data_IF_047520192564
#
_entry.id   IF_047520192564
#
_cell.length_a   1.000
_cell.length_b   1.000
_cell.length_c   1.000
_cell.angle_alpha   90.00
_cell.angle_beta   90.00
_cell.angle_gamma   90.00
#
_symmetry.space_group_name_H-M   'P 1'
#
loop_
_entity.id
_entity.type
_entity.pdbx_description
1 polymer ?
#
# COMPACT_ATOMS: atom_id res chain seq x y z
N UNK A 1 -74.38 -29.48 -12.89
CA UNK A 1 -73.68 -29.45 -11.44
C UNK A 1 -72.72 -30.22 -11.84
N UNK A 2 -71.46 -29.83 -11.96
CA UNK A 2 -69.89 -30.43 -12.46
C UNK A 2 -69.03 -30.03 -11.20
N UNK A 3 -69.05 -31.15 -10.14
CA UNK A 3 -68.00 -31.47 -9.27
C UNK A 3 -66.86 -31.60 -9.36
N UNK A 4 -66.24 -31.09 -10.13
CA UNK A 4 -63.98 -31.44 -10.28
C UNK A 4 -63.74 -29.60 -10.48
N UNK A 5 -63.51 -29.32 -9.31
CA UNK A 5 -62.92 -27.94 -9.37
C UNK A 5 -61.81 -28.14 -7.93
N UNK A 6 -60.97 -29.68 -7.82
CA UNK A 6 -59.77 -29.93 -6.88
C UNK A 6 -59.12 -28.45 -6.71
N UNK A 7 -58.42 -27.90 -5.85
CA UNK A 7 -57.95 -26.64 -5.87
C UNK A 7 -56.39 -27.25 -6.20
N UNK A 8 -55.87 -27.71 -6.56
CA UNK A 8 -54.43 -27.91 -6.30
C UNK A 8 -53.30 -26.78 -5.30
N UNK A 9 -52.91 -27.54 -4.36
CA UNK A 9 -52.37 -27.12 -3.56
C UNK A 9 -50.88 -26.31 -3.81
N UNK A 10 -49.78 -25.40 -4.40
CA UNK A 10 -49.19 -25.17 -4.62
C UNK A 10 -48.14 -25.16 -3.22
N UNK A 11 -47.62 -26.27 -2.92
CA UNK A 11 -46.26 -25.57 -1.95
C UNK A 11 -45.70 -25.00 -2.15
N UNK A 12 -45.56 -23.91 -1.33
CA UNK A 12 -44.06 -23.03 -1.30
C UNK A 12 -43.24 -23.84 -1.20
N UNK A 13 -42.53 -23.75 -2.85
CA UNK A 13 -40.73 -24.20 -2.60
C UNK A 13 -39.96 -23.33 -1.68
N UNK A 14 -39.00 -24.25 -0.84
CA UNK A 14 -38.14 -23.54 0.28
C UNK A 14 -36.87 -22.67 -0.41
N UNK A 15 -37.26 -21.48 0.06
CA UNK A 15 -36.24 -20.43 -0.32
C UNK A 15 -35.05 -21.13 -0.67
N UNK A 16 -34.08 -20.61 -1.86
CA UNK A 16 -32.47 -20.88 -1.35
C UNK A 16 -32.09 -20.66 -0.20
N UNK A 17 -31.82 -21.53 0.48
CA UNK A 17 -30.85 -21.49 1.56
C UNK A 17 -29.57 -20.58 1.51
N UNK A 18 -29.56 -19.41 2.21
CA UNK A 18 -28.33 -18.78 2.23
C UNK A 18 -27.27 -19.46 2.81
N UNK A 19 -26.50 -19.61 1.99
CA UNK A 19 -25.17 -20.76 1.90
C UNK A 19 -24.56 -20.39 3.46
N UNK A 20 -24.70 -21.13 4.48
CA UNK A 20 -24.00 -20.98 5.50
C UNK A 20 -22.42 -20.67 5.56
N UNK A 21 -22.18 -19.20 5.28
CA UNK A 21 -20.99 -18.52 5.73
C UNK A 21 -20.45 -19.53 7.28
N UNK A 22 -20.06 -20.66 7.32
CA UNK A 22 -19.25 -21.13 7.98
C UNK A 22 -17.75 -20.14 8.29
N UNK A 23 -17.86 -19.59 9.77
CA UNK A 23 -16.66 -19.27 10.12
C UNK A 23 -15.47 -20.12 9.82
N UNK A 24 -14.68 -19.95 9.37
CA UNK A 24 -13.10 -20.23 9.22
C UNK A 24 -12.80 -21.50 9.98
N UNK A 25 -12.79 -22.93 8.89
CA UNK A 25 -12.71 -24.05 9.62
C UNK A 25 -11.21 -24.39 9.43
N UNK A 26 -10.86 -23.50 8.53
CA UNK A 26 -9.25 -24.03 7.75
C UNK A 26 -8.06 -24.36 8.85
N UNK A 27 -8.17 -23.25 10.03
CA UNK A 27 -7.30 -23.44 10.51
C UNK A 27 -7.23 -24.70 11.84
N UNK A 28 -8.18 -25.22 11.74
CA UNK A 28 -8.35 -26.45 13.07
C UNK A 28 -8.49 -27.93 12.58
N UNK A 29 -7.90 -28.16 11.13
CA UNK A 29 -8.01 -29.95 10.81
C UNK A 29 -6.86 -30.19 11.27
N UNK A 30 -6.99 -31.91 11.91
CA UNK A 30 -5.77 -32.40 12.47
C UNK A 30 -4.46 -32.64 11.83
N UNK A 31 -3.70 -32.04 12.93
CA UNK A 31 -2.52 -32.04 12.26
C UNK A 31 -1.91 -33.16 11.62
N UNK A 32 -2.07 -33.08 10.40
CA UNK A 32 -1.48 -34.32 9.15
C UNK A 32 -0.06 -33.67 9.81
N UNK A 33 1.70 -34.62 9.85
CA UNK A 33 2.78 -33.91 9.84
C UNK A 33 3.27 -33.13 9.40
N UNK A 34 3.91 -32.38 9.57
CA UNK A 34 4.76 -31.39 8.58
C UNK A 34 5.36 -32.36 7.26
N UNK A 35 6.11 -33.15 7.54
CA UNK A 35 6.65 -33.74 6.34
C UNK A 35 5.48 -33.99 4.88
N UNK A 36 4.27 -34.26 5.94
CA UNK A 36 2.39 -34.51 4.30
C UNK A 36 2.61 -33.22 4.31
N UNK A 37 2.70 -32.26 4.73
CA UNK A 37 2.34 -30.93 4.46
C UNK A 37 3.13 -30.82 3.08
N UNK A 38 4.15 -30.38 3.37
CA UNK A 38 5.38 -30.34 2.60
C UNK A 38 5.13 -31.05 1.26
N UNK A 39 5.11 -32.50 1.16
CA UNK A 39 4.66 -33.57 0.18
C UNK A 39 3.81 -33.11 -0.89
N UNK A 40 2.53 -32.68 0.26
CA UNK A 40 0.94 -32.18 -0.76
C UNK A 40 1.35 -30.88 -1.50
N UNK A 41 2.55 -30.04 -0.97
CA UNK A 41 2.99 -28.46 -1.77
C UNK A 41 3.62 -28.98 -3.11
N UNK A 42 2.76 -28.30 -4.06
CA UNK A 42 3.61 -28.31 -5.48
C UNK A 42 5.08 -27.50 -5.50
N UNK A 43 5.93 -28.48 -5.85
CA UNK A 43 7.46 -28.59 -6.15
C UNK A 43 7.60 -27.17 -6.24
N UNK A 44 6.64 -26.66 -7.45
CA UNK A 44 7.45 -25.02 -7.90
C UNK A 44 7.04 -24.19 -6.93
N UNK A 45 5.80 -23.79 -6.14
CA UNK A 45 5.26 -23.21 -5.24
C UNK A 45 6.73 -23.25 -4.17
N UNK A 46 6.82 -24.60 -3.57
CA UNK A 46 7.86 -24.56 -2.58
C UNK A 46 9.16 -24.23 -2.93
N UNK A 47 9.83 -24.67 -3.90
CA UNK A 47 11.06 -24.15 -4.33
C UNK A 47 10.86 -22.73 -4.92
N UNK A 48 10.00 -22.04 -5.45
CA UNK A 48 10.30 -20.54 -5.52
C UNK A 48 10.01 -20.16 -4.42
N UNK A 49 9.34 -20.17 -3.65
CA UNK A 49 9.52 -19.39 -1.92
C UNK A 49 10.66 -19.82 -0.95
N UNK A 50 11.23 -21.42 -1.41
CA UNK A 50 12.27 -20.86 -0.74
C UNK A 50 13.71 -20.57 -0.97
N UNK A 51 13.89 -20.23 -2.49
CA UNK A 51 14.45 -19.32 -3.51
C UNK A 51 14.55 -18.06 -2.83
N UNK A 52 13.36 -17.80 -2.83
CA UNK A 52 12.76 -16.28 -3.09
C UNK A 52 13.69 -15.63 -1.50
N UNK A 53 12.98 -16.00 -0.08
CA UNK A 53 13.46 -16.06 0.91
C UNK A 53 14.80 -16.52 0.93
N UNK A 54 15.53 -17.65 0.20
CA UNK A 54 17.15 -17.81 0.61
C UNK A 54 18.24 -16.30 0.19
N UNK A 55 17.30 -15.94 -1.47
CA UNK A 55 17.75 -14.89 -1.97
C UNK A 55 17.72 -13.25 -1.29
N UNK A 56 16.38 -13.05 -0.46
CA UNK A 56 15.84 -11.75 0.08
C UNK A 56 16.84 -12.14 1.15
N UNK A 57 16.95 -12.95 2.32
CA UNK A 57 17.93 -13.01 3.55
C UNK A 57 19.55 -13.38 3.11
N UNK A 58 19.58 -13.63 2.17
CA UNK A 58 21.35 -13.36 1.56
C UNK A 58 21.44 -11.64 1.01
N UNK A 59 20.43 -11.27 0.01
CA UNK A 59 20.63 -9.92 -0.46
C UNK A 59 20.75 -9.32 0.96
N UNK A 60 19.85 -8.94 2.30
CA UNK A 60 19.65 -8.43 2.83
C UNK A 60 21.12 -8.47 3.81
N UNK A 61 21.48 -9.62 4.20
CA UNK A 61 23.26 -10.17 4.69
C UNK A 61 23.98 -9.15 4.31
N UNK A 62 24.16 -9.17 2.61
CA UNK A 62 25.05 -8.82 2.19
C UNK A 62 25.15 -7.22 2.19
N UNK A 63 24.15 -6.57 2.16
CA UNK A 63 24.00 -5.38 1.81
C UNK A 63 24.21 -4.47 2.94
N UNK A 64 23.72 -5.04 4.33
CA UNK A 64 23.11 -4.24 5.36
C UNK A 64 24.15 -5.12 6.41
N UNK A 65 25.08 -5.85 6.26
CA UNK A 65 25.76 -6.75 6.99
C UNK A 65 25.56 -7.93 8.01
N UNK A 66 23.71 -7.72 8.07
CA UNK A 66 23.23 -8.73 8.48
C UNK A 66 21.63 -8.91 8.90
N UNK A 67 20.87 -10.09 9.63
CA UNK A 67 19.43 -9.91 9.07
C UNK A 67 18.65 -9.60 10.46
N UNK A 68 17.76 -8.99 10.14
CA UNK A 68 17.17 -8.60 11.47
C UNK A 68 15.97 -9.47 11.72
N UNK A 69 15.34 -9.15 12.76
CA UNK A 69 14.25 -10.20 13.25
C UNK A 69 12.80 -10.22 12.42
N UNK A 70 12.62 -9.23 12.12
CA UNK A 70 11.42 -8.67 11.23
C UNK A 70 11.50 -9.54 9.68
N UNK A 71 13.01 -9.95 9.35
CA UNK A 71 12.71 -10.17 8.37
C UNK A 71 12.43 -11.85 8.10
N UNK A 72 13.57 -12.34 9.31
CA UNK A 72 13.34 -13.73 9.75
C UNK A 72 11.74 -14.30 9.62
N UNK A 73 11.02 -13.40 10.93
CA UNK A 73 10.01 -13.96 11.07
C UNK A 73 8.64 -13.67 9.74
N UNK A 74 9.26 -12.72 9.06
CA UNK A 74 8.66 -12.36 7.45
C UNK A 74 9.02 -13.80 6.37
N UNK A 75 9.81 -14.53 7.04
CA UNK A 75 10.42 -14.89 6.10
C UNK A 75 9.79 -16.86 6.19
N UNK A 76 9.55 -16.98 7.29
CA UNK A 76 9.37 -18.29 8.72
C UNK A 76 7.38 -17.88 8.17
N UNK A 77 7.10 -16.85 8.31
CA UNK A 77 5.32 -16.55 8.04
C UNK A 77 5.22 -17.01 6.51
N UNK A 78 6.02 -16.69 5.81
CA UNK A 78 5.80 -17.15 4.39
C UNK A 78 5.89 -18.31 3.64
N UNK A 79 6.62 -19.00 4.37
CA UNK A 79 7.08 -20.86 4.30
C UNK A 79 6.06 -20.97 4.59
N UNK A 80 5.29 -21.11 6.29
CA UNK A 80 4.47 -21.53 7.00
C UNK A 80 3.07 -21.39 6.01
N UNK A 81 2.75 -19.80 5.27
CA UNK A 81 1.68 -20.13 4.82
C UNK A 81 1.54 -20.88 3.70
N UNK A 82 2.55 -20.75 2.13
CA UNK A 82 3.07 -21.53 1.57
C UNK A 82 2.41 -23.14 2.05
N UNK A 83 3.06 -23.67 2.70
CA UNK A 83 3.01 -25.20 2.98
C UNK A 83 1.92 -25.66 4.26
N UNK A 84 1.28 -24.87 4.96
CA UNK A 84 0.50 -25.31 5.80
C UNK A 84 -0.96 -25.81 5.67
N UNK A 85 -1.55 -25.27 4.26
CA UNK A 85 -2.84 -25.66 3.75
C UNK A 85 -3.06 -25.19 2.32
N UNK A 86 -3.73 -26.18 1.48
CA UNK A 86 -3.87 -25.27 0.48
C UNK A 86 -5.04 -23.95 0.43
N UNK A 87 -5.76 -23.99 1.89
CA UNK A 87 -6.29 -22.55 1.62
C UNK A 87 -5.32 -21.44 1.95
N UNK A 88 -4.33 -21.63 3.05
CA UNK A 88 -3.33 -20.81 3.15
C UNK A 88 -2.28 -20.61 2.06
N UNK A 89 -2.10 -21.62 1.38
CA UNK A 89 -0.92 -21.06 0.31
C UNK A 89 -1.91 -20.70 -0.97
N UNK A 90 -3.39 -20.98 -1.05
CA UNK A 90 -4.35 -19.72 -2.31
C UNK A 90 -4.39 -18.02 -1.42
N UNK A 91 -4.51 -18.20 -0.11
CA UNK A 91 -4.82 -16.61 0.65
C UNK A 91 -2.86 -16.26 0.48
N UNK A 92 -1.39 -17.13 0.38
CA UNK A 92 0.01 -16.66 0.19
C UNK A 92 0.12 -15.97 -1.41
N UNK A 93 -0.46 -16.89 -1.98
CA UNK A 93 -0.18 -16.48 -3.43
C UNK A 93 -1.56 -15.34 -3.99
N UNK A 94 -2.78 -15.55 -3.38
CA UNK A 94 -2.90 -13.72 -3.15
C UNK A 94 -2.14 -12.83 -2.60
N UNK A 95 -2.01 -12.87 -1.75
CA UNK A 95 -1.11 -11.79 -1.23
C UNK A 95 0.08 -11.58 -1.20
N UNK A 96 0.45 -12.61 -1.97
CA UNK A 96 2.40 -12.31 -2.85
C UNK A 96 2.68 -11.03 -3.18
N UNK A 97 1.84 -10.29 -3.64
CA UNK A 97 2.29 -8.94 -4.34
C UNK A 97 2.81 -7.60 -3.71
N UNK A 98 2.24 -7.90 -2.19
CA UNK A 98 1.94 -7.27 -1.15
C UNK A 98 3.31 -7.44 -0.19
N UNK A 99 2.97 -9.20 -0.52
CA UNK A 99 4.69 -9.66 0.70
C UNK A 99 6.02 -9.16 -0.08
N UNK A 100 6.05 -8.93 -1.34
CA UNK A 100 7.11 -8.45 -2.57
C UNK A 100 7.11 -7.44 -2.43
N UNK A 101 6.22 -6.38 -2.13
CA UNK A 101 5.85 -5.00 -2.03
C UNK A 101 6.87 -4.88 -0.37
N UNK A 102 6.67 -5.68 0.39
CA UNK A 102 7.42 -5.30 1.94
C UNK A 102 9.03 -5.42 1.74
N UNK A 103 9.54 -6.66 0.68
CA UNK A 103 10.90 -7.04 0.21
C UNK A 103 11.03 -5.91 -0.60
N UNK A 104 11.04 -5.23 -1.58
CA UNK A 104 11.10 -4.32 -2.22
C UNK A 104 11.47 -2.82 -1.27
N UNK A 105 10.86 -2.61 -0.84
CA UNK A 105 10.59 -1.31 0.22
C UNK A 105 12.09 -1.73 1.41
N UNK A 106 12.01 -2.54 2.01
CA UNK A 106 13.20 -3.26 2.53
C UNK A 106 14.53 -3.42 2.13
N UNK A 107 14.63 -3.87 0.67
CA UNK A 107 15.58 -3.30 -0.09
C UNK A 107 16.00 -2.08 -0.63
N UNK A 108 15.46 -0.77 -0.25
CA UNK A 108 15.83 0.52 -0.49
C UNK A 108 16.95 0.47 0.70
N UNK A 109 17.05 -0.18 1.69
CA UNK A 109 18.22 0.08 2.30
C UNK A 109 19.26 -0.04 2.02
N UNK A 110 19.39 -0.86 0.94
CA UNK A 110 20.93 -1.33 0.25
C UNK A 110 21.24 -0.36 -0.62
N UNK A 111 20.22 -0.05 -1.14
CA UNK A 111 20.68 0.93 -1.90
C UNK A 111 20.40 2.41 -1.94
N UNK A 112 19.73 2.80 -1.08
CA UNK A 112 20.15 3.89 -0.18
C UNK A 112 21.82 4.93 -0.39
N UNK A 113 22.79 4.18 -0.22
CA UNK A 113 23.85 4.81 -0.73
C UNK A 113 24.24 5.19 -2.24
N UNK A 114 23.36 4.79 -3.06
CA UNK A 114 23.00 5.07 -4.50
C UNK A 114 23.02 6.75 -4.53
N UNK A 115 22.36 7.27 -3.84
CA UNK A 115 21.95 8.60 -4.01
C UNK A 115 23.04 9.57 -3.78
N UNK A 116 23.78 8.72 -2.94
CA UNK A 116 24.76 10.11 -3.18
C UNK A 116 25.79 10.24 -4.54
N UNK A 117 25.69 9.45 -5.42
CA UNK A 117 25.88 9.85 -6.62
C UNK A 117 25.18 10.07 -7.50
N UNK A 118 23.81 10.16 -7.12
CA UNK A 118 23.01 11.28 -8.07
C UNK A 118 22.22 12.95 -7.64
N UNK A 119 21.83 13.51 -8.83
CA UNK A 119 21.53 15.09 -8.57
C UNK A 119 20.43 14.84 -7.67
N UNK A 120 20.30 15.50 -6.60
CA UNK A 120 19.16 15.81 -5.85
C UNK A 120 18.65 16.95 -6.22
N UNK A 121 17.27 17.10 -6.44
CA UNK A 121 16.55 18.28 -6.78
C UNK A 121 15.92 19.03 -5.16
N UNK A 122 16.45 19.73 -4.86
CA UNK A 122 16.54 20.47 -3.17
C UNK A 122 15.23 21.45 -4.13
N UNK A 123 15.96 22.46 -4.93
CA UNK A 123 14.53 24.10 -4.96
C UNK A 123 14.02 23.85 -5.94
N UNK A 124 14.24 22.76 -7.24
CA UNK A 124 12.75 22.73 -7.78
C UNK A 124 11.65 22.33 -7.57
N UNK A 125 11.27 21.55 -6.85
CA UNK A 125 9.77 21.27 -6.35
C UNK A 125 9.29 22.05 -4.66
N UNK A 126 10.02 22.95 -4.39
CA UNK A 126 10.25 24.43 -3.75
C UNK A 126 9.74 25.41 -4.47
N UNK A 127 10.33 25.68 -5.05
CA UNK A 127 9.93 26.91 -6.41
C UNK A 127 8.82 26.61 -7.18
N UNK A 128 8.57 25.52 -7.56
CA UNK A 128 7.26 24.96 -8.16
C UNK A 128 6.25 25.31 -7.44
N UNK A 129 6.03 24.43 -6.22
CA UNK A 129 4.78 24.76 -5.11
C UNK A 129 4.75 25.97 -4.47
N UNK A 130 5.50 26.68 -4.83
CA UNK A 130 5.89 28.19 -4.05
C UNK A 130 5.38 28.97 -5.17
N UNK A 131 5.39 28.62 -6.91
CA UNK A 131 4.73 29.47 -7.92
C UNK A 131 3.20 28.77 -8.19
N UNK A 132 3.13 27.65 -7.82
CA UNK A 132 1.94 27.51 -9.17
C UNK A 132 0.64 27.33 -7.31
N UNK A 133 1.22 27.09 -5.98
CA UNK A 133 0.23 26.90 -4.89
C UNK A 133 0.12 28.01 -3.80
N UNK A 134 1.39 29.03 -3.96
CA UNK A 134 2.12 29.94 -2.99
C UNK A 134 0.83 30.05 -2.20
N UNK A 135 1.10 30.98 -1.20
CA UNK A 135 -0.14 31.53 -0.25
C UNK A 135 0.41 32.69 0.37
N UNK A 136 -0.16 33.97 0.07
CA UNK A 136 0.14 35.11 0.26
C UNK A 136 0.09 35.81 1.73
N UNK A 137 1.23 36.01 2.32
CA UNK A 137 1.55 36.22 4.15
C UNK A 137 2.25 37.81 4.08
N UNK A 138 1.70 38.06 5.30
CA UNK A 138 1.97 39.65 5.40
C UNK A 138 3.98 39.48 5.26
N UNK A 139 4.50 38.52 5.29
CA UNK A 139 6.31 38.24 5.35
C UNK A 139 6.56 38.09 3.79
N UNK A 140 5.72 37.91 2.57
CA UNK A 140 5.53 37.31 1.63
C UNK A 140 5.13 36.37 1.33
N UNK A 141 5.61 35.48 -0.38
CA UNK A 141 4.83 34.12 -0.51
C UNK A 141 5.22 33.17 0.36
N UNK A 142 4.27 31.91 0.91
CA UNK A 142 4.88 31.10 1.21
C UNK A 142 4.04 29.89 0.75
N UNK A 143 5.13 28.45 0.67
CA UNK A 143 4.45 27.74 0.09
C UNK A 143 3.22 26.47 0.99
N UNK A 144 2.31 26.04 0.75
CA UNK A 144 1.41 25.02 1.62
C UNK A 144 2.15 24.73 2.76
N UNK A 145 3.05 24.15 3.00
CA UNK A 145 3.58 23.69 3.30
C UNK A 145 4.75 24.36 4.78
N UNK A 146 4.99 25.58 4.33
CA UNK A 146 5.25 26.47 5.22
C UNK A 146 4.25 27.32 5.93
N UNK A 147 2.83 27.51 5.22
CA UNK A 147 1.68 28.05 5.80
C UNK A 147 1.27 26.98 7.02
N UNK A 148 1.25 25.95 6.73
CA UNK A 148 0.93 24.58 7.82
C UNK A 148 1.45 24.25 8.78
N UNK A 149 2.71 24.74 8.39
CA UNK A 149 3.87 24.47 9.58
C UNK A 149 3.79 25.32 10.93
N UNK A 150 3.10 26.80 10.48
CA UNK A 150 2.83 28.28 11.22
C UNK A 150 1.18 28.23 11.58
N UNK A 151 0.13 27.40 10.73
CA UNK A 151 -0.79 27.46 11.40
C UNK A 151 -1.51 25.93 11.40
N UNK A 152 -1.11 25.34 12.62
CA UNK A 152 -1.76 24.17 12.83
C UNK A 152 -2.57 24.09 14.02
N UNK A 153 -3.49 22.70 14.06
CA UNK A 153 -4.00 22.38 14.94
C UNK A 153 -4.49 21.34 15.62
N UNK A 154 -4.59 21.10 16.57
CA UNK A 154 -4.36 19.36 17.75
C UNK A 154 -5.18 17.99 16.85
N UNK A 155 -6.77 19.04 16.65
CA UNK A 155 -7.39 17.88 16.33
C UNK A 155 -7.62 17.76 14.49
N UNK A 156 -6.88 18.66 14.07
CA UNK A 156 -6.07 18.29 12.33
C UNK A 156 -5.11 17.56 12.53
N UNK A 157 -3.98 17.48 13.41
CA UNK A 157 -2.94 17.04 13.79
C UNK A 157 -3.15 15.51 13.93
N UNK A 158 -4.39 15.43 15.06
CA UNK A 158 -4.94 14.29 14.94
C UNK A 158 -5.66 13.06 13.93
N UNK A 159 -6.37 13.77 13.40
CA UNK A 159 -7.00 13.27 12.25
C UNK A 159 -5.99 13.05 10.91
N UNK A 160 -5.21 14.08 10.72
CA UNK A 160 -4.09 13.79 9.46
C UNK A 160 -3.14 12.65 10.43
N UNK A 161 -2.45 12.53 11.04
CA UNK A 161 -1.44 11.81 11.41
C UNK A 161 -2.11 9.87 11.58
N UNK A 162 -3.27 10.40 12.28
CA UNK A 162 -4.27 8.65 12.42
C UNK A 162 -4.51 8.44 10.66
N UNK A 163 -4.97 9.32 9.61
CA UNK A 163 -4.87 8.79 8.44
C UNK A 163 -3.38 8.25 7.89
N UNK A 164 -2.73 8.92 7.66
CA UNK A 164 -1.04 8.47 7.37
C UNK A 164 -0.50 7.40 8.02
N UNK A 165 -1.42 6.83 9.03
CA UNK A 165 -1.16 5.42 9.66
C UNK A 165 -1.96 4.28 8.49
N UNK A 166 -3.04 4.64 9.05
CA UNK A 166 -4.02 3.93 7.82
C UNK A 166 -4.01 3.67 6.67
N UNK A 167 -3.34 4.42 5.74
CA UNK A 167 -3.20 4.70 4.10
C UNK A 167 -2.84 3.53 3.42
N UNK A 168 -1.86 2.84 4.14
CA UNK A 168 -1.23 1.65 3.72
C UNK A 168 -1.63 0.49 4.40
N UNK A 169 -2.59 0.29 5.48
CA UNK A 169 -3.11 -0.61 5.86
C UNK A 169 -4.66 -0.78 5.10
N UNK A 170 -5.19 0.55 4.92
CA UNK A 170 -6.24 0.26 4.26
C UNK A 170 -6.34 -0.35 2.95
N UNK A 171 -4.88 -0.11 2.01
CA UNK A 171 -4.72 -0.95 0.62
C UNK A 171 -4.55 -2.71 0.99
N UNK A 172 -3.76 -2.91 2.12
CA UNK A 172 -3.66 -4.05 2.27
C UNK A 172 -4.75 -4.93 3.17
N UNK A 173 -5.87 -4.42 3.95
CA UNK A 173 -6.81 -4.27 4.79
C UNK A 173 -7.98 -5.35 3.58
N UNK A 174 -7.88 -4.28 2.22
CA UNK A 174 -8.70 -4.46 1.08
C UNK A 174 -8.36 -5.95 -0.05
N UNK A 175 -7.61 -5.72 0.31
CA UNK A 175 -6.55 -7.34 -0.24
C UNK A 175 -7.08 -8.00 0.39
N UNK A 176 -6.81 -8.58 1.85
CA UNK A 176 -7.05 -9.04 2.59
C UNK A 176 -8.88 -9.78 2.76
N UNK A 177 -9.30 -8.65 2.49
CA UNK A 177 -11.06 -8.71 2.50
C UNK A 177 -11.02 -9.78 1.18
N UNK A 178 -10.46 -9.15 0.42
CA UNK A 178 -10.45 -9.96 -1.45
C UNK A 178 -10.43 -11.43 -1.21
N UNK A 179 -8.82 -11.71 -1.01
CA UNK A 179 -8.03 -12.85 -0.10
C UNK A 179 -9.43 -13.91 0.59
N UNK A 180 -9.71 -13.67 1.31
CA UNK A 180 -10.51 -14.23 2.51
C UNK A 180 -11.98 -14.55 2.16
N UNK A 181 -12.83 -13.44 1.78
CA UNK A 181 -14.41 -13.52 2.23
C UNK A 181 -14.93 -13.19 0.40
N UNK A 182 -14.17 -12.92 -0.84
CA UNK A 182 -14.30 -12.78 -2.35
C UNK A 182 -13.66 -14.08 -2.92
N UNK A 183 -13.89 -15.20 -2.82
CA UNK A 183 -13.06 -16.61 -3.15
C UNK A 183 -13.56 -17.11 -4.18
N UNK A 184 -14.78 -16.72 -5.07
CA UNK A 184 -15.38 -16.25 -6.07
C UNK A 184 -14.23 -15.83 -7.30
N UNK A 185 -14.73 -16.57 -8.43
CA UNK A 185 -13.24 -15.87 -9.70
C UNK A 185 -13.16 -14.66 -9.45
N UNK A 186 -14.45 -13.76 -9.72
CA UNK A 186 -14.45 -12.27 -10.34
C UNK A 186 -13.57 -11.50 -8.84
N UNK A 187 -13.92 -12.60 -7.93
CA UNK A 187 -13.00 -11.75 -6.59
C UNK A 187 -11.50 -11.79 -6.82
N UNK A 188 -11.35 -13.48 -7.01
CA UNK A 188 -9.70 -13.98 -6.98
C UNK A 188 -8.80 -12.53 -8.50
N UNK A 189 -9.96 -12.98 -9.24
CA UNK A 189 -9.46 -11.52 -10.48
C UNK A 189 -9.31 -10.45 -10.18
N UNK A 190 -10.41 -9.74 -9.24
CA UNK A 190 -10.16 -8.62 -8.56
C UNK A 190 -9.27 -8.39 -8.02
N UNK A 191 -8.63 -9.05 -6.80
CA UNK A 191 -7.54 -9.52 -6.11
C UNK A 191 -6.14 -9.08 -6.72
N UNK A 192 -6.30 -10.17 -7.88
CA UNK A 192 -4.80 -10.59 -8.68
C UNK A 192 -4.74 -8.76 -9.02
N UNK A 193 -5.06 -8.10 -10.06
CA UNK A 193 -5.68 -6.63 -10.84
C UNK A 193 -5.04 -6.21 -9.56
N UNK A 194 -5.73 -5.92 -8.73
CA UNK A 194 -5.08 -4.74 -7.59
C UNK A 194 -4.27 -5.17 -6.97
N UNK A 195 -3.55 -6.55 -6.29
CA UNK A 195 -2.22 -6.44 -6.00
C UNK A 195 -0.97 -6.43 -6.63
N UNK A 196 -1.44 -6.94 -8.09
CA UNK A 196 -0.17 -6.72 -9.27
C UNK A 196 0.34 -5.30 -9.65
N UNK A 197 -1.05 -4.14 -9.65
CA UNK A 197 -1.10 -2.93 -10.15
C UNK A 197 -0.37 -2.47 -8.77
N UNK A 198 -0.70 -2.37 -7.43
CA UNK A 198 -0.19 -2.17 -6.67
C UNK A 198 1.16 -2.05 -6.36
N UNK A 199 1.76 -3.50 -6.27
CA UNK A 199 3.75 -3.59 -6.86
C UNK A 199 4.08 -2.55 -7.71
N UNK A 200 3.35 -3.12 -8.90
CA UNK A 200 4.24 -2.63 -10.10
C UNK A 200 3.82 -0.74 -9.90
N UNK A 201 2.96 -0.11 -9.33
CA UNK A 201 2.73 0.92 -8.90
C UNK A 201 4.10 1.48 -7.51
N UNK A 202 4.39 0.53 -6.62
CA UNK A 202 5.49 1.00 -6.25
C UNK A 202 7.19 0.69 -6.67
N UNK A 203 6.80 -0.31 -7.57
CA UNK A 203 8.00 -0.55 -8.06
C UNK A 203 8.50 0.50 -8.88
N UNK A 204 7.74 1.20 -10.17
CA UNK A 204 7.77 2.25 -10.42
C UNK A 204 7.73 3.85 -9.67
N UNK A 205 7.39 3.84 -8.71
CA UNK A 205 7.41 5.00 -7.65
C UNK A 205 9.04 5.10 -7.25
N UNK A 206 9.47 3.83 -5.98
CA UNK A 206 10.66 3.80 -6.09
C UNK A 206 11.91 3.47 -7.40
N UNK A 207 11.58 3.73 -8.19
CA UNK A 207 12.67 3.70 -9.66
C UNK A 207 12.92 4.88 -9.71
N UNK A 208 11.43 5.79 -9.39
CA UNK A 208 11.47 7.23 -9.88
C UNK A 208 11.97 8.04 -8.90
N UNK A 209 12.34 7.37 -7.86
CA UNK A 209 13.14 8.20 -6.74
C UNK A 209 14.65 8.25 -6.82
N UNK A 210 15.27 6.91 -7.63
CA UNK A 210 16.67 7.05 -8.16
C UNK A 210 16.63 8.24 -9.65
N UNK A 211 15.70 8.41 -10.22
CA UNK A 211 15.76 9.10 -11.64
C UNK A 211 15.44 10.61 -11.54
N UNK A 212 14.71 10.57 -10.20
CA UNK A 212 14.43 12.03 -9.77
C UNK A 212 14.34 12.10 -8.58
N UNK A 213 15.12 12.10 -7.64
CA UNK A 213 15.69 12.39 -6.61
C UNK A 213 15.05 13.79 -5.69
N UNK A 214 14.39 13.80 -4.66
CA UNK A 214 14.27 14.94 -4.42
C UNK A 214 13.67 15.37 -3.14
N UNK A 215 14.49 16.56 -2.43
CA UNK A 215 14.21 16.71 -0.91
C UNK A 215 12.94 17.06 -0.68
N UNK A 216 12.33 16.50 0.47
CA UNK A 216 10.61 16.81 1.03
C UNK A 216 11.08 18.43 1.76
N UNK A 217 9.48 18.24 1.95
CA UNK A 217 9.51 20.21 2.24
C UNK A 217 10.46 20.57 3.43
N UNK A 218 10.26 19.47 4.63
CA UNK A 218 10.36 19.02 6.30
C UNK A 218 12.33 19.31 5.60
N UNK A 219 12.85 18.69 4.56
CA UNK A 219 14.51 18.57 4.76
C UNK A 219 14.56 20.31 4.22
N UNK A 220 13.92 21.00 3.03
CA UNK A 220 13.84 21.95 2.74
C UNK A 220 13.97 23.33 4.30
N UNK A 221 12.93 22.97 4.80
CA UNK A 221 12.26 23.66 6.26
C UNK A 221 13.69 24.03 7.38
N UNK A 222 14.46 22.55 7.33
CA UNK A 222 15.20 22.29 8.62
C UNK A 222 17.02 22.43 7.87
N UNK A 223 17.03 22.73 6.30
CA UNK A 223 18.65 22.11 5.92
C UNK A 223 18.47 23.73 5.22
N UNK A 224 17.37 24.16 4.47
CA UNK A 224 17.35 25.26 3.62
C UNK A 224 17.89 24.34 1.87
N UNK A 225 17.83 25.62 0.78
CA UNK A 225 17.81 25.44 -0.40
C UNK A 225 18.99 24.98 -0.84
N UNK A 226 20.03 24.59 -0.17
CA UNK A 226 21.18 24.26 -0.26
C UNK A 226 22.10 22.80 -1.13
N UNK A 227 23.28 22.82 -0.75
CA UNK A 227 23.52 21.64 -1.80
C UNK A 227 23.11 20.40 -0.28
N UNK A 228 23.11 19.17 -1.11
CA UNK A 228 22.14 17.95 -0.02
C UNK A 228 23.46 17.99 0.56
N UNK A 229 22.72 17.50 2.00
CA UNK A 229 23.22 16.42 3.14
C UNK A 229 22.90 15.70 3.04
N UNK A 230 23.86 14.27 3.17
CA UNK A 230 23.70 13.00 2.86
C UNK A 230 23.50 12.12 4.31
N UNK A 231 24.30 13.42 5.27
CA UNK A 231 23.94 12.47 6.85
C UNK A 231 23.49 12.82 7.22
N UNK A 232 22.03 12.81 7.12
CA UNK A 232 20.47 13.74 7.42
C UNK A 232 20.08 12.27 7.65
N UNK A 233 19.42 12.16 8.74
CA UNK A 233 18.13 10.96 8.72
C UNK A 233 16.63 11.57 8.65
N UNK A 234 16.04 10.22 8.03
CA UNK A 234 14.53 10.46 7.76
C UNK A 234 13.59 11.10 8.89
N UNK A 235 13.02 12.18 8.75
CA UNK A 235 12.09 12.83 9.64
C UNK A 235 10.79 12.25 10.14
N UNK A 236 9.96 12.59 10.99
CA UNK A 236 8.45 12.43 11.19
C UNK A 236 7.89 13.55 10.86
N UNK A 237 9.01 14.60 10.80
CA UNK A 237 8.26 16.35 10.58
C UNK A 237 6.87 16.53 11.37
N UNK A 238 6.24 17.39 10.30
CA UNK A 238 5.18 17.54 11.17
C UNK A 238 4.29 16.43 12.05
N UNK A 239 4.40 15.60 11.73
CA UNK A 239 3.81 13.82 12.24
C UNK A 239 4.04 13.82 13.84
N UNK A 240 5.19 14.42 14.30
CA UNK A 240 5.50 14.16 15.62
C UNK A 240 4.22 15.30 16.47
N UNK A 241 3.65 15.92 15.71
CA UNK A 241 2.21 16.29 16.91
C UNK A 241 1.32 15.02 17.13
N UNK A 242 1.01 14.69 15.90
CA UNK A 242 0.21 13.03 16.56
C UNK A 242 0.72 12.60 17.72
N UNK A 243 2.54 12.52 17.76
CA UNK A 243 2.90 11.67 18.65
C UNK A 243 3.02 11.84 19.71
N UNK A 244 2.92 13.30 20.01
CA UNK A 244 3.17 14.56 21.58
C UNK A 244 1.33 14.62 21.75
N UNK A 245 0.29 14.67 21.40
CA UNK A 245 -1.08 14.24 21.17
C UNK A 245 -1.70 12.84 21.71
N UNK A 246 -1.10 12.41 21.19
CA UNK A 246 -1.64 10.43 21.56
C UNK A 246 -0.49 9.98 22.96
N UNK A 247 0.92 10.49 22.83
CA UNK A 247 1.69 10.05 23.81
C UNK A 247 2.39 8.55 23.20
N UNK A 248 2.14 8.26 22.15
CA UNK A 248 2.81 7.01 21.18
C UNK A 248 3.85 8.07 20.70
N UNK A 249 4.60 7.14 20.31
CA UNK A 249 6.14 7.38 19.62
C UNK A 249 5.94 6.76 17.44
N UNK A 250 4.72 6.70 17.43
CA UNK A 250 4.45 5.97 16.25
C UNK A 250 5.41 6.40 15.41
N UNK A 251 5.33 8.27 14.71
CA UNK A 251 6.27 8.34 13.23
C UNK A 251 7.59 8.12 14.18
N UNK A 252 7.95 8.91 15.15
CA UNK A 252 9.43 9.06 15.64
C UNK A 252 10.46 7.87 15.57
N UNK A 253 9.34 6.27 16.28
CA UNK A 253 10.12 5.33 15.84
C UNK A 253 9.67 4.82 14.26
N UNK A 254 9.46 5.24 13.57
CA UNK A 254 9.09 4.53 11.87
C UNK A 254 9.95 4.94 10.88
N UNK A 255 10.03 6.77 11.28
CA UNK A 255 10.70 7.56 10.41
C UNK A 255 11.87 7.27 10.63
N UNK A 256 12.64 7.26 12.49
CA UNK A 256 13.85 6.66 12.66
C UNK A 256 14.51 5.29 12.33
N UNK A 257 13.75 4.44 11.71
CA UNK A 257 14.32 3.41 10.87
C UNK A 257 14.40 3.01 9.59
N UNK A 258 13.37 4.42 9.45
CA UNK A 258 13.20 5.20 7.79
C UNK A 258 14.86 5.03 6.60
N UNK A 259 15.63 4.76 5.76
CA UNK A 259 16.19 4.77 4.87
C UNK A 259 16.21 5.94 4.15
N UNK A 260 15.06 6.21 3.35
CA UNK A 260 14.59 7.35 2.51
C UNK A 260 14.46 8.75 2.97
N UNK A 261 15.39 9.90 2.52
CA UNK A 261 15.33 11.04 2.77
C UNK A 261 14.90 11.81 1.69
N UNK A 262 15.50 11.23 0.51
CA UNK A 262 14.90 12.49 -0.61
C UNK A 262 14.42 11.71 -1.68
N UNK A 263 13.80 10.76 -1.25
CA UNK A 263 12.12 9.88 -2.35
C UNK A 263 11.27 10.56 -1.95
N UNK A 264 11.13 11.98 -2.03
CA UNK A 264 9.55 12.59 -2.02
C UNK A 264 8.62 12.23 -3.52
N UNK A 265 9.21 12.20 -4.57
CA UNK A 265 8.67 12.37 -5.39
C UNK A 265 8.31 10.90 -6.31
N UNK A 266 7.45 10.59 -6.30
CA UNK A 266 6.00 10.98 -6.48
C UNK A 266 5.29 10.84 -4.90
N UNK A 267 4.29 10.95 -4.23
CA UNK A 267 4.00 11.11 -3.14
C UNK A 267 3.04 9.24 -3.55
N UNK A 268 3.54 8.34 -2.56
CA UNK A 268 2.80 6.68 -2.57
C UNK A 268 2.11 6.93 -1.76
N UNK A 269 1.91 7.44 -0.81
CA UNK A 269 1.19 7.46 0.34
C UNK A 269 -0.38 8.07 -0.20
N UNK A 270 -0.17 8.50 -1.11
CA UNK A 270 -1.90 9.28 -1.56
C UNK A 270 -2.28 7.63 -2.52
N UNK A 271 -1.62 7.26 -3.06
CA UNK A 271 -1.72 6.43 -4.20
C UNK A 271 -2.44 5.06 -3.42
N UNK A 272 -2.25 4.47 -2.55
CA UNK A 272 -2.79 3.73 -1.88
C UNK A 272 -4.60 3.27 -1.57
N UNK A 273 -5.31 4.67 -1.33
CA UNK A 273 -6.44 5.17 -1.01
C UNK A 273 -6.94 5.33 -1.79
N UNK A 274 -6.16 5.85 -3.21
CA UNK A 274 -6.84 5.73 -4.26
C UNK A 274 -7.01 4.56 -5.70
N UNK A 275 -6.04 3.71 -5.44
CA UNK A 275 -6.43 2.66 -5.64
C UNK A 275 -6.91 1.81 -5.03
N UNK A 276 -7.59 1.72 -3.97
CA UNK A 276 -8.51 0.79 -3.41
C UNK A 276 -10.12 1.45 -3.73
N UNK A 277 -9.96 2.79 -3.42
CA UNK A 277 -11.50 3.33 -4.12
C UNK A 277 -11.33 3.26 -5.58
N UNK A 278 -10.63 3.09 -6.65
CA UNK A 278 -10.64 2.99 -7.92
C UNK A 278 -10.81 1.20 -8.40
N UNK A 279 -10.29 0.45 -7.54
CA UNK A 279 -11.04 -1.14 -7.84
C UNK A 279 -11.75 -1.42 -6.68
N UNK A 280 -12.20 -1.12 -5.85
CA UNK A 280 -13.13 -0.85 -4.88
C UNK A 280 -14.36 -0.81 -5.54
N UNK A 281 -14.61 0.53 -6.82
CA UNK A 281 -16.36 0.57 -7.22
C UNK A 281 -16.35 -0.84 -8.39
N UNK A 282 -15.91 -1.94 -8.27
CA UNK A 282 -16.49 -3.07 -9.07
C UNK A 282 -17.30 -3.78 -8.49
N UNK A 283 -16.84 -3.94 -7.01
CA UNK A 283 -17.52 -4.32 -5.85
C UNK A 283 -18.93 -3.71 -5.53
N UNK A 284 -19.33 -2.82 -5.22
CA UNK A 284 -20.43 -1.32 -5.96
C UNK A 284 -20.94 -1.25 -4.64
N UNK A 285 -19.75 -1.30 -3.55
CA UNK A 285 -20.58 -0.99 -2.28
C UNK A 285 -19.88 0.85 -1.78
N UNK A 286 -21.19 1.66 -1.84
CA UNK A 286 -21.18 2.76 -1.85
C UNK A 286 -20.25 2.98 -0.32
N UNK A 287 -20.36 2.07 0.44
CA UNK A 287 -19.67 2.73 2.19
C UNK A 287 -18.40 2.68 1.68
N UNK A 288 -17.68 1.76 0.95
CA UNK A 288 -16.13 1.07 0.35
C UNK A 288 -15.91 2.80 -0.27
N UNK A 289 -16.50 3.09 -1.48
CA UNK A 289 -16.34 4.11 -2.07
C UNK A 289 -16.14 5.54 -1.23
N UNK A 290 -17.18 5.75 -0.15
CA UNK A 290 -17.18 7.23 0.80
C UNK A 290 -15.70 6.97 1.12
N UNK A 291 -15.64 5.42 1.94
CA UNK A 291 -14.42 5.80 2.91
C UNK A 291 -13.04 5.48 2.36
N UNK A 292 -13.08 4.91 1.44
CA UNK A 292 -11.66 5.28 0.26
C UNK A 292 -11.08 6.53 -0.22
N UNK A 293 -11.97 7.41 -0.96
CA UNK A 293 -12.17 8.50 -1.40
C UNK A 293 -11.88 9.78 -0.39
N UNK A 294 -12.82 9.69 0.69
CA UNK A 294 -12.42 10.70 1.61
C UNK A 294 -11.36 9.93 2.52
N UNK A 295 -10.64 8.70 2.66
CA UNK A 295 -9.15 8.64 3.04
C UNK A 295 -8.15 9.23 1.87
N UNK A 296 -8.55 9.02 1.01
CA UNK A 296 -7.83 9.35 -0.37
C UNK A 296 -7.50 11.62 -0.27
N UNK A 297 -8.42 11.86 0.27
CA UNK A 297 -8.72 13.15 0.05
C UNK A 297 -7.76 13.60 1.52
N UNK A 298 -8.31 13.01 2.40
CA UNK A 298 -7.46 13.22 3.89
C UNK A 298 -6.36 12.79 3.66
N UNK A 299 -5.40 11.92 3.41
CA UNK A 299 -4.32 11.52 2.94
C UNK A 299 -3.61 12.60 2.14
N UNK A 300 -4.21 12.79 1.20
CA UNK A 300 -3.77 13.86 0.19
C UNK A 300 -3.52 15.07 0.30
N UNK A 301 -4.22 15.51 1.74
CA UNK A 301 -4.05 16.84 2.74
C UNK A 301 -2.80 16.31 3.48
N UNK A 302 -3.13 15.39 4.18
CA UNK A 302 -2.17 15.28 5.55
C UNK A 302 -0.77 15.06 4.84
N UNK A 303 -0.56 14.54 3.45
CA UNK A 303 0.60 14.36 3.05
C UNK A 303 2.03 16.22 3.14
N UNK A 304 0.83 17.37 2.77
CA UNK A 304 1.17 18.59 2.60
C UNK A 304 1.55 19.22 3.87
N UNK A 305 0.16 18.84 5.07
CA UNK A 305 -0.36 18.96 6.19
C UNK A 305 1.11 19.08 7.31
N UNK A 306 1.41 18.00 7.12
CA UNK A 306 2.52 17.11 7.88
C UNK A 306 3.88 17.23 7.38
N UNK A 307 3.96 17.96 6.40
CA UNK A 307 5.17 18.65 5.92
C UNK A 307 6.49 17.43 5.05
N UNK A 308 5.81 16.14 4.74
CA UNK A 308 6.53 15.01 3.91
C UNK A 308 6.10 15.32 2.57
N UNK A 309 5.27 15.73 2.30
CA UNK A 309 4.94 16.33 0.43
C UNK A 309 4.42 17.64 0.09
N UNK A 310 5.26 17.87 -1.04
CA UNK A 310 4.72 19.38 -1.97
C UNK A 310 3.46 18.53 -2.68
N UNK A 311 2.33 19.73 -3.15
CA UNK A 311 1.68 19.39 -3.41
C UNK A 311 1.65 18.63 -4.98
N UNK A 312 2.99 19.41 -5.40
CA UNK A 312 3.27 18.61 -6.43
C UNK A 312 3.45 17.09 -6.46
N UNK A 313 4.03 16.54 -5.56
CA UNK A 313 4.46 15.31 -5.02
C UNK A 313 2.90 14.74 -5.55
N UNK A 314 2.07 15.22 -4.43
CA UNK A 314 0.25 14.45 -4.51
C UNK A 314 -0.31 13.98 -5.77
N UNK A 315 -0.10 15.32 -6.70
CA UNK A 315 -0.91 15.42 -7.89
C UNK A 315 0.25 14.33 -8.86
N UNK A 316 1.34 13.91 -8.52
CA UNK A 316 2.45 13.37 -9.30
C UNK A 316 1.73 11.80 -9.09
N UNK A 317 1.91 11.83 -7.76
CA UNK A 317 1.11 10.03 -7.14
C UNK A 317 -0.32 10.31 -7.46
N UNK A 318 -1.09 10.82 -7.44
CA UNK A 318 -2.68 10.36 -8.40
C UNK A 318 -2.11 10.11 -9.45
N UNK A 319 -1.44 11.11 -10.53
CA UNK A 319 -1.13 10.56 -11.64
C UNK A 319 -0.82 9.42 -11.98
N UNK A 320 0.27 8.60 -11.19
CA UNK A 320 0.82 7.48 -11.02
C UNK A 320 -0.10 6.44 -10.81
N UNK A 321 -1.26 6.57 -9.73
CA UNK A 321 -2.04 5.44 -9.44
C UNK A 321 -3.24 5.59 -10.84
N UNK A 322 -3.74 6.90 -11.08
CA UNK A 322 -4.57 6.50 -12.52
C UNK A 322 -4.22 5.71 -13.75
N UNK A 323 -3.18 6.32 -13.86
CA UNK A 323 -1.71 5.54 -14.84
C UNK A 323 -1.70 3.95 -14.84
N UNK A 324 -1.60 3.65 -13.59
CA UNK A 324 -1.20 2.23 -13.34
C UNK A 324 -2.80 1.61 -13.38
N UNK A 325 -3.93 1.69 -12.96
CA UNK A 325 -4.82 1.46 -13.19
C UNK A 325 -5.64 1.58 -14.83
N UNK A 326 -5.22 2.65 -15.29
CA UNK A 326 -5.90 2.85 -16.55
C UNK A 326 -4.64 1.56 -17.36
N UNK A 327 -3.69 1.21 -17.44
CA UNK A 327 -2.88 0.24 -18.06
C UNK A 327 -3.12 -1.41 -17.63
N UNK A 328 -3.80 -1.52 -16.42
CA UNK A 328 -4.41 -2.54 -16.06
C UNK A 328 -5.69 -2.67 -16.42
N UNK A 329 -6.75 -1.95 -17.06
CA UNK A 329 -7.96 -2.11 -17.87
C UNK A 329 -7.51 -2.52 -19.50
N UNK A 330 -6.59 -1.14 -20.00
CA UNK A 330 -5.80 -1.39 -21.26
C UNK A 330 -5.68 -2.81 -21.68
N UNK A 331 -4.69 -3.71 -20.68
CA UNK A 331 -4.03 -5.07 -20.69
C UNK A 331 -5.69 -5.91 -20.68
N UNK A 332 -6.30 -6.06 -20.00
CA UNK A 332 -7.63 -6.78 -19.96
C UNK A 332 -8.11 -6.44 -20.83
N UNK A 333 -8.75 -5.44 -21.39
CA UNK A 333 -9.35 -5.07 -22.99
C UNK A 333 -8.59 -5.65 -24.18
N UNK A 334 -7.10 -5.72 -24.39
CA UNK A 334 -6.45 -6.49 -24.86
C UNK A 334 -6.47 -7.94 -25.07
N UNK A 335 -6.81 -8.86 -23.29
CA UNK A 335 -6.61 -10.04 -23.79
C UNK A 335 -7.77 -10.73 -23.93
N UNK A 336 -9.00 -9.88 -23.84
CA UNK A 336 -10.29 -10.39 -24.02
C UNK A 336 -10.25 -9.95 -25.64
N UNK A 337 -9.90 -9.45 -26.09
CA UNK A 337 -10.16 -9.40 -27.37
C UNK A 337 -9.41 -10.76 -28.70
N UNK A 338 -8.15 -11.10 -27.67
CA UNK A 338 -7.63 -12.17 -28.14
C UNK A 338 -7.58 -13.25 -27.76
N UNK A 339 -8.51 -13.46 -26.79
CA UNK A 339 -9.85 -14.91 -26.53
C UNK A 339 -10.72 -15.03 -27.38
N UNK A 340 -11.44 -14.24 -28.02
CA UNK A 340 -12.61 -13.92 -28.77
C UNK A 340 -12.43 -13.49 -30.93
N UNK A 341 -10.88 -13.89 -30.92
CA UNK A 341 -10.61 -13.92 -32.35
C UNK A 341 -9.77 -15.48 -32.55
#
# INVERSE_FOLDING_TARGET
>A
MDPSLRRASVRPQPSPAIADATPIPLLLRPAASLRRRIAETPSNVLYATLAGIAAYLLAMRVGTGENHREQIITSAAMLVLAVWSDGTRRFFTGMLPFLLFGIVYDLTHITQPLFQHLRIHVAEPYHFDKTLFGIASAGGTLTPNEFFARHHWPVVDFFTGLAYIIFVYWAIGFGMYLALFRRDEAGRRLLARFAWTFLLMNVVGFATYYVYPAAPPWYVAAHGLGPPDFSVRSSPAGATRFDAITGIPYFSEFYGRSADVFGAIPSLHVTYPLLTFLYGRELRKRWLDVASFGLFLLVSFAAVYLDHHYVLDVMLGVLYAVVAWRVDLALQWWWRRRATG
#
